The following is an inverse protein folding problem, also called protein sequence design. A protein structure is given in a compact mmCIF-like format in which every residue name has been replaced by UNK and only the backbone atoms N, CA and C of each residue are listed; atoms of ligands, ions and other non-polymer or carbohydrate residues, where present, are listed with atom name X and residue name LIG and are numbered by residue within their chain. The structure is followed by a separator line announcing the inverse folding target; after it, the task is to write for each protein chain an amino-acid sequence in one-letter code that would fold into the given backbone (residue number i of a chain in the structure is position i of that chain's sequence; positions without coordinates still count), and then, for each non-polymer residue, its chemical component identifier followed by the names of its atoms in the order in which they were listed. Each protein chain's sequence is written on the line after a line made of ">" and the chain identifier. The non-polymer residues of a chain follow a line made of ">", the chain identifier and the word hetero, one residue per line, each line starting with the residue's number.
data_IF_233581642020
#
_entry.id   IF_233581642020
#
_cell.length_a   1.000
_cell.length_b   1.000
_cell.length_c   1.000
_cell.angle_alpha   90.00
_cell.angle_beta   90.00
_cell.angle_gamma   90.00
#
_symmetry.space_group_name_H-M   'P 1'
#
loop_
_entity.id
_entity.type
_entity.pdbx_description
1 polymer ?
#
# COMPACT_ATOMS: atom_id res chain seq x y z
N UNK A 1 -7.28 96.59 -43.09
CA UNK A 1 -7.18 96.52 -41.37
C UNK A 1 -7.94 94.68 -41.32
N UNK A 2 -7.10 94.16 -40.73
CA UNK A 2 -6.51 93.05 -40.53
C UNK A 2 -7.05 92.44 -39.22
N UNK A 3 -8.12 91.25 -39.18
CA UNK A 3 -8.25 90.96 -38.04
C UNK A 3 -7.51 88.98 -37.91
N UNK A 4 -6.73 88.93 -36.99
CA UNK A 4 -6.39 88.10 -37.04
C UNK A 4 -6.80 86.99 -35.74
N UNK A 5 -7.41 86.25 -36.38
CA UNK A 5 -8.14 84.94 -35.83
C UNK A 5 -6.97 84.61 -34.97
N UNK A 6 -7.02 84.21 -33.06
CA UNK A 6 -5.62 83.02 -32.87
C UNK A 6 -7.00 81.99 -32.33
N UNK A 7 -6.57 81.37 -32.98
CA UNK A 7 -7.21 79.76 -32.95
C UNK A 7 -6.46 78.88 -31.61
N UNK A 8 -6.89 79.45 -30.38
CA UNK A 8 -6.28 77.99 -29.40
C UNK A 8 -6.91 77.08 -29.40
N UNK A 9 -5.98 75.83 -29.70
CA UNK A 9 -6.07 74.89 -29.81
C UNK A 9 -5.65 74.37 -27.83
N UNK A 10 -7.10 73.98 -27.36
CA UNK A 10 -6.92 73.12 -25.91
C UNK A 10 -6.47 71.57 -26.27
N UNK A 11 -5.16 71.11 -25.93
CA UNK A 11 -5.27 69.60 -25.62
C UNK A 11 -5.70 69.17 -24.54
N UNK A 12 -7.25 68.50 -24.37
CA UNK A 12 -7.23 67.47 -23.86
C UNK A 12 -6.69 66.27 -23.20
N UNK A 13 -5.85 66.41 -22.20
CA UNK A 13 -5.08 64.48 -21.90
C UNK A 13 -5.70 64.34 -21.07
N UNK A 14 -6.31 63.50 -22.12
CA UNK A 14 -7.01 61.98 -21.69
C UNK A 14 -6.17 61.48 -20.50
N UNK A 15 -6.23 61.11 -19.24
CA UNK A 15 -5.57 60.33 -18.66
C UNK A 15 -6.44 58.98 -18.53
N UNK A 16 -5.93 58.06 -19.29
CA UNK A 16 -6.26 56.97 -19.20
C UNK A 16 -5.46 56.32 -17.66
N UNK A 17 -6.59 56.10 -16.70
CA UNK A 17 -6.86 54.98 -15.72
C UNK A 17 -6.52 53.88 -15.78
N UNK A 18 -5.13 53.23 -15.56
CA UNK A 18 -5.06 52.08 -15.84
C UNK A 18 -5.60 51.09 -14.77
N UNK A 19 -6.74 50.91 -14.59
CA UNK A 19 -7.47 49.61 -13.77
C UNK A 19 -6.63 48.80 -13.71
N UNK A 20 -5.95 48.49 -12.47
CA UNK A 20 -5.19 47.68 -12.11
C UNK A 20 -6.25 46.53 -11.33
N UNK A 21 -6.49 45.34 -11.55
CA UNK A 21 -7.54 44.39 -11.27
C UNK A 21 -6.50 43.58 -10.72
N UNK A 22 -6.99 44.00 -9.37
CA UNK A 22 -6.36 42.30 -8.45
C UNK A 22 -7.25 41.32 -8.36
N UNK A 23 -6.97 39.96 -8.78
CA UNK A 23 -7.47 38.93 -8.54
C UNK A 23 -7.25 38.20 -7.78
N UNK A 24 -7.92 37.65 -6.90
CA UNK A 24 -7.45 36.54 -5.48
C UNK A 24 -8.16 35.15 -5.83
N UNK A 25 -7.14 34.42 -6.09
CA UNK A 25 -7.09 33.18 -6.08
C UNK A 25 -6.90 32.56 -5.04
N UNK A 26 -7.87 31.21 -4.82
CA UNK A 26 -7.58 30.23 -3.77
C UNK A 26 -6.76 29.23 -3.66
N UNK A 27 -6.12 29.04 -2.82
CA UNK A 27 -5.09 27.59 -3.43
C UNK A 27 -5.95 26.92 -1.99
N UNK A 28 -6.00 25.79 -2.31
CA UNK A 28 -6.91 24.09 -1.03
C UNK A 28 -5.94 23.43 -1.09
N UNK A 29 -5.85 22.46 0.22
CA UNK A 29 -5.05 21.32 0.29
C UNK A 29 -5.62 20.50 0.78
N UNK A 30 -6.12 19.86 0.50
CA UNK A 30 -6.83 18.46 1.21
C UNK A 30 -5.71 17.60 2.15
N UNK A 31 -6.29 17.74 3.80
CA UNK A 31 -5.10 16.69 4.48
C UNK A 31 -5.51 15.65 4.41
N UNK A 32 -4.83 14.53 4.55
CA UNK A 32 -4.82 13.19 4.43
C UNK A 32 -4.18 12.67 5.51
N UNK A 33 -5.03 11.20 6.40
CA UNK A 33 -4.56 10.94 7.53
C UNK A 33 -3.46 9.90 7.23
N UNK A 34 -2.61 9.52 7.80
CA UNK A 34 -1.78 8.17 7.92
C UNK A 34 -2.29 7.22 7.89
N UNK A 35 -1.98 6.10 6.88
CA UNK A 35 -2.81 4.70 7.34
C UNK A 35 -2.43 4.12 8.51
N UNK A 36 -3.32 3.13 9.20
CA UNK A 36 -2.88 2.59 10.15
C UNK A 36 -2.87 1.15 10.05
N UNK A 37 -2.34 0.25 10.30
CA UNK A 37 -1.94 -1.46 10.27
C UNK A 37 -2.23 -1.62 11.41
N UNK A 38 -3.18 -2.91 10.89
CA UNK A 38 -3.89 -4.16 12.22
C UNK A 38 -3.67 -5.33 11.67
N UNK A 39 -2.79 -6.11 12.76
CA UNK A 39 -2.82 -7.55 12.14
C UNK A 39 -4.07 -8.24 12.99
N UNK A 40 -4.96 -8.95 11.70
CA UNK A 40 -6.07 -9.42 12.33
C UNK A 40 -6.38 -10.46 12.42
N UNK A 41 -5.05 -11.82 11.94
CA UNK A 41 -4.77 -13.16 12.41
C UNK A 41 -3.08 -13.42 12.31
N UNK A 42 -2.55 -13.55 13.06
CA UNK A 42 -1.43 -14.09 13.00
C UNK A 42 -0.69 -15.20 12.00
N UNK A 43 0.08 -15.29 10.70
CA UNK A 43 0.50 -16.17 9.94
C UNK A 43 0.74 -17.18 10.93
N UNK A 44 0.11 -19.32 10.83
CA UNK A 44 1.11 -20.03 10.95
C UNK A 44 0.50 -21.15 9.94
N UNK A 45 1.79 -21.81 9.97
CA UNK A 45 2.00 -22.91 9.18
C UNK A 45 1.32 -24.29 9.77
N UNK A 46 0.76 -24.00 10.65
CA UNK A 46 0.87 -25.49 11.69
C UNK A 46 2.20 -26.38 11.76
N UNK A 47 2.11 -27.47 11.58
CA UNK A 47 3.29 -28.32 11.63
C UNK A 47 3.81 -28.83 10.66
N UNK A 48 5.34 -28.61 10.85
CA UNK A 48 6.15 -28.84 9.81
C UNK A 48 7.14 -29.95 9.74
N UNK A 49 7.38 -30.61 8.88
CA UNK A 49 8.45 -31.70 8.67
C UNK A 49 9.73 -31.09 9.25
N UNK A 50 10.84 -32.01 10.01
CA UNK A 50 11.30 -31.41 11.51
C UNK A 50 12.86 -31.44 10.16
N UNK A 51 12.75 -31.86 9.26
CA UNK A 51 13.87 -32.44 8.64
C UNK A 51 14.84 -31.23 7.53
N UNK A 52 15.95 -31.15 7.58
CA UNK A 52 16.41 -30.05 6.33
C UNK A 52 16.15 -30.19 5.21
N UNK A 53 15.55 -28.96 4.61
CA UNK A 53 14.67 -29.26 3.15
C UNK A 53 13.64 -29.13 2.96
N UNK A 54 12.87 -29.64 4.13
CA UNK A 54 11.58 -29.93 4.26
C UNK A 54 10.97 -27.84 4.29
N UNK A 55 9.65 -28.68 3.32
CA UNK A 55 8.74 -26.92 2.41
C UNK A 55 7.27 -27.29 2.39
N UNK A 56 6.76 -26.18 2.99
CA UNK A 56 5.52 -26.10 3.49
C UNK A 56 4.79 -24.87 2.68
N UNK A 57 3.83 -25.34 1.60
CA UNK A 57 3.30 -24.18 1.25
C UNK A 57 1.42 -23.88 1.73
N UNK A 58 1.25 -22.45 2.02
CA UNK A 58 0.42 -22.11 2.12
C UNK A 58 -0.13 -21.49 1.00
N UNK A 59 -1.73 -21.76 0.42
CA UNK A 59 -2.00 -20.88 -0.39
C UNK A 59 -2.78 -19.81 0.10
N UNK A 60 -3.60 -19.34 -0.89
CA UNK A 60 -4.62 -18.15 -0.99
C UNK A 60 -5.70 -18.59 0.27
N UNK A 61 -6.11 -19.25 0.23
CA UNK A 61 -7.04 -20.01 0.87
C UNK A 61 -7.11 -20.47 2.26
N UNK A 62 -6.00 -20.47 2.54
CA UNK A 62 -5.00 -21.36 4.04
C UNK A 62 -5.33 -22.72 3.81
N UNK A 63 -4.79 -23.28 2.87
CA UNK A 63 -4.99 -24.99 2.71
C UNK A 63 -3.27 -24.83 2.54
N UNK A 64 -2.70 -25.08 3.19
CA UNK A 64 -1.06 -26.07 3.05
C UNK A 64 -0.93 -27.60 2.32
N UNK A 65 0.49 -27.19 1.76
CA UNK A 65 0.80 -28.52 0.90
C UNK A 65 2.53 -28.91 1.24
N UNK A 66 2.71 -29.69 0.51
CA UNK A 66 4.03 -30.41 0.75
C UNK A 66 4.61 -30.74 2.44
N UNK A 67 5.41 -30.84 2.92
CA UNK A 67 5.84 -31.28 3.92
C UNK A 67 5.00 -30.85 5.77
N UNK A 68 4.18 -30.19 5.45
CA UNK A 68 3.57 -29.96 6.72
C UNK A 68 2.23 -30.70 6.91
N UNK A 69 1.77 -30.94 8.05
CA UNK A 69 0.16 -31.71 8.71
C UNK A 69 -0.80 -30.84 8.20
N UNK A 70 -1.50 -30.91 7.05
CA UNK A 70 -2.65 -30.42 6.47
C UNK A 70 -4.18 -30.39 8.02
N UNK A 71 -3.95 -31.16 8.59
CA UNK A 71 -4.83 -31.26 9.48
C UNK A 71 -4.57 -30.48 11.35
N UNK A 72 -3.43 -29.82 10.78
CA UNK A 72 -2.95 -28.99 12.09
C UNK A 72 -4.24 -28.02 12.69
N UNK A 73 -5.13 -27.98 13.67
CA UNK A 73 -5.86 -26.82 13.49
C UNK A 73 -5.00 -25.59 14.06
N UNK A 74 -4.12 -25.20 14.08
CA UNK A 74 -3.14 -24.34 14.52
C UNK A 74 -2.99 -23.31 13.16
N UNK A 75 -2.91 -23.79 11.87
CA UNK A 75 -3.18 -23.18 10.23
C UNK A 75 -3.98 -22.48 10.45
N UNK A 76 -3.41 -21.08 10.19
CA UNK A 76 -4.29 -20.10 9.90
C UNK A 76 -3.53 -18.86 8.43
N UNK A 77 -4.00 -18.46 7.58
CA UNK A 77 -3.45 -17.21 7.00
C UNK A 77 -3.20 -16.28 7.72
N UNK A 78 -2.26 -15.67 7.61
CA UNK A 78 -2.11 -14.36 8.09
C UNK A 78 -3.05 -12.98 7.18
N UNK A 79 -3.48 -12.13 8.15
CA UNK A 79 -4.31 -10.92 7.99
C UNK A 79 -4.02 -9.69 8.52
N UNK A 80 -3.54 -8.70 7.72
CA UNK A 80 -3.68 -7.38 7.91
C UNK A 80 -4.34 -6.37 7.07
N UNK A 81 -4.78 -5.33 8.18
CA UNK A 81 -6.03 -4.59 7.38
C UNK A 81 -5.22 -3.35 7.79
N UNK A 82 -5.36 -2.18 6.50
CA UNK A 82 -4.66 -1.43 6.12
C UNK A 82 -6.12 0.23 6.26
N UNK A 83 -6.35 0.33 7.16
CA UNK A 83 -6.65 1.64 7.41
C UNK A 83 -6.74 2.96 7.44
N UNK A 84 -7.78 4.03 7.27
CA UNK A 84 -7.76 5.76 6.90
C UNK A 84 -7.22 5.72 5.41
N UNK A 85 -7.74 5.05 4.70
CA UNK A 85 -6.97 5.54 3.58
C UNK A 85 -8.17 6.47 2.52
N UNK A 86 -7.87 7.47 1.25
CA UNK A 86 -8.44 8.01 1.10
C UNK A 86 -8.64 6.87 -0.11
N UNK A 87 -10.43 7.17 -1.46
CA UNK A 87 -10.92 7.07 -2.13
C UNK A 87 -9.74 6.77 -3.40
N UNK A 88 -9.45 6.24 -4.38
CA UNK A 88 -8.67 6.15 -4.98
C UNK A 88 -7.21 6.46 -5.30
N UNK A 89 -6.91 6.23 -3.80
CA UNK A 89 -5.32 6.20 -3.68
C UNK A 89 -4.65 4.82 -4.21
N UNK A 90 -3.38 5.69 -4.79
CA UNK A 90 -3.16 4.72 -5.81
C UNK A 90 -1.77 4.93 -4.62
N UNK A 91 -1.09 3.59 -4.66
CA UNK A 91 -0.16 2.90 -3.84
C UNK A 91 0.45 1.48 -4.57
N UNK A 92 1.74 1.03 -3.88
CA UNK A 92 2.76 0.25 -4.22
C UNK A 92 2.15 -0.83 -2.57
N UNK A 93 1.96 -1.81 -2.81
CA UNK A 93 2.12 -3.16 -1.91
C UNK A 93 3.05 -3.94 -1.90
N UNK A 94 4.04 -4.10 -1.50
CA UNK A 94 5.40 -4.89 -1.19
C UNK A 94 5.32 -6.16 -0.09
N UNK A 95 5.25 -7.18 -0.24
CA UNK A 95 5.70 -8.21 0.75
C UNK A 95 7.40 -8.52 0.55
N UNK A 96 7.68 -8.37 1.69
CA UNK A 96 9.40 -9.52 2.01
C UNK A 96 9.04 -9.89 2.61
N UNK A 97 9.63 -11.14 2.65
CA UNK A 97 10.19 -12.40 4.04
C UNK A 97 11.57 -12.45 3.99
N UNK A 98 11.65 -13.03 5.19
CA UNK A 98 13.53 -13.46 5.45
C UNK A 98 13.48 -14.59 6.15
N UNK A 99 14.97 -14.83 6.28
CA UNK A 99 15.36 -16.42 7.17
C UNK A 99 15.93 -15.46 8.39
N UNK A 100 15.77 -17.17 9.27
CA UNK A 100 16.06 -17.58 10.48
C UNK A 100 16.94 -18.12 10.67
N UNK A 101 17.87 -18.89 11.82
CA UNK A 101 18.78 -19.51 11.40
C UNK A 101 18.45 -21.04 11.31
N UNK A 102 17.23 -21.45 11.06
CA UNK A 102 16.61 -22.47 10.87
C UNK A 102 15.21 -22.42 9.42
N UNK A 103 14.96 -21.51 8.99
CA UNK A 103 13.99 -21.36 8.36
C UNK A 103 13.61 -20.17 7.39
N UNK A 104 13.68 -20.72 6.18
CA UNK A 104 12.87 -19.18 5.01
C UNK A 104 11.64 -19.58 4.62
N UNK A 105 11.40 -17.89 5.02
CA UNK A 105 9.92 -17.94 4.34
C UNK A 105 9.90 -17.23 2.97
N UNK A 106 9.56 -17.26 2.16
CA UNK A 106 8.55 -16.82 0.85
C UNK A 106 7.38 -16.58 0.96
N UNK A 107 7.06 -14.98 1.24
CA UNK A 107 5.60 -14.79 1.19
C UNK A 107 5.41 -15.34 -0.18
N UNK A 108 4.24 -14.65 -0.33
CA UNK A 108 2.62 -14.16 -1.69
C UNK A 108 1.54 -13.48 -0.48
N UNK A 109 1.08 -12.44 -1.24
CA UNK A 109 0.00 -11.59 -1.07
C UNK A 109 -1.20 -11.56 -1.59
N UNK A 110 -2.55 -11.38 -1.19
CA UNK A 110 -3.55 -10.95 -2.31
C UNK A 110 -4.56 -9.87 -1.03
N UNK A 111 -4.05 -8.54 -2.08
CA UNK A 111 -4.42 -7.07 -1.13
C UNK A 111 -5.80 -6.88 -2.15
N UNK A 112 -7.04 -6.38 -0.77
CA UNK A 112 -8.24 -6.35 -1.32
C UNK A 112 -9.31 -5.56 -0.82
N UNK A 113 -10.05 -4.21 -1.99
CA UNK A 113 -10.89 -3.51 -0.49
C UNK A 113 -12.35 -3.82 -1.27
N UNK A 114 -12.60 -4.91 -1.69
CA UNK A 114 -14.09 -5.58 -1.37
C UNK A 114 -14.30 -5.45 -3.30
N UNK A 115 -13.66 -4.84 -3.74
CA UNK A 115 -13.71 -4.42 -5.57
C UNK A 115 -12.64 -5.14 -5.97
N UNK A 116 -11.39 -4.28 -5.94
CA UNK A 116 -10.24 -4.93 -6.62
C UNK A 116 -9.48 -5.77 -5.94
N UNK A 117 -8.39 -6.15 -6.36
CA UNK A 117 -7.94 -7.88 -5.65
C UNK A 117 -6.36 -7.60 -6.56
N UNK A 118 -5.29 -7.66 -5.60
CA UNK A 118 -4.14 -7.90 -6.44
C UNK A 118 -3.23 -8.83 -5.75
N UNK A 119 -2.83 -9.95 -6.46
CA UNK A 119 -1.42 -10.24 -5.76
C UNK A 119 0.05 -10.32 -5.97
N UNK A 120 0.85 -9.98 -4.78
CA UNK A 120 1.91 -9.85 -4.83
C UNK A 120 3.16 -11.34 -4.52
N UNK A 121 4.42 -11.21 -5.03
CA UNK A 121 5.21 -12.30 -4.77
C UNK A 121 6.13 -11.93 -3.78
N UNK A 122 7.07 -12.39 -3.19
CA UNK A 122 8.08 -12.19 -2.26
C UNK A 122 9.27 -11.25 -3.52
N UNK A 123 8.99 -9.69 -2.31
CA UNK A 123 9.82 -8.86 -2.80
C UNK A 123 9.32 -8.06 -3.96
N UNK A 124 8.19 -8.32 -4.51
CA UNK A 124 7.73 -7.97 -6.14
C UNK A 124 6.78 -6.42 -5.20
N UNK A 125 6.76 -5.27 -5.65
CA UNK A 125 5.85 -4.21 -5.43
C UNK A 125 4.88 -4.71 -6.73
N UNK A 126 3.22 -4.67 -5.83
CA UNK A 126 2.68 -4.79 -6.93
C UNK A 126 1.52 -2.89 -7.03
N UNK A 127 1.10 -2.98 -7.86
CA UNK A 127 0.52 -1.72 -8.14
C UNK A 127 -1.08 -1.43 -7.47
N UNK A 128 -1.60 -1.03 -6.53
CA UNK A 128 -3.02 -1.27 -5.84
C UNK A 128 -3.46 0.18 -6.18
N UNK A 129 -4.69 0.44 -6.48
CA UNK A 129 -5.83 1.50 -6.60
C UNK A 129 -7.10 1.26 -5.73
N UNK A 130 -7.12 2.06 -4.06
CA UNK A 130 -8.47 1.96 -3.61
C UNK A 130 -9.68 2.33 -4.57
N UNK A 131 -10.51 1.81 -4.62
CA UNK A 131 -12.34 2.14 -5.24
C UNK A 131 -12.45 3.47 -4.99
N UNK A 132 -13.61 3.90 -5.58
CA UNK A 132 -13.98 5.02 -5.42
C UNK A 132 -14.62 5.53 -3.73
N UNK A 133 -15.15 4.41 -3.69
CA UNK A 133 -15.57 4.25 -1.75
C UNK A 133 -14.83 3.50 -0.80
N UNK A 134 -13.84 2.78 -1.13
CA UNK A 134 -12.95 1.98 -0.52
C UNK A 134 -12.12 3.20 0.91
N UNK A 135 -12.14 2.51 2.46
CA UNK A 135 -11.36 3.04 2.86
C UNK A 135 -10.16 2.79 3.76
N UNK A 136 -10.54 0.45 3.84
CA UNK A 136 -9.56 0.34 3.81
C UNK A 136 -9.48 -0.72 3.07
N UNK A 137 -8.27 -1.53 3.18
CA UNK A 137 -8.04 -2.93 2.26
C UNK A 137 -7.38 -4.05 3.43
N UNK A 138 -7.65 -5.17 3.21
CA UNK A 138 -7.13 -6.39 3.63
C UNK A 138 -6.06 -7.24 2.96
N UNK A 139 -4.59 -7.54 3.20
CA UNK A 139 -3.69 -7.91 3.02
C UNK A 139 -3.66 -9.60 3.56
N UNK A 140 -4.26 -10.52 2.94
CA UNK A 140 -4.39 -11.50 3.05
C UNK A 140 -2.13 -12.40 3.16
N UNK A 141 -2.03 -13.00 3.99
CA UNK A 141 -0.37 -13.06 3.41
C UNK A 141 -0.52 -14.66 4.04
N UNK A 142 0.71 -15.51 2.61
CA UNK A 142 0.61 -16.73 2.91
C UNK A 142 1.86 -16.74 1.75
N UNK A 143 2.29 -18.14 1.46
CA UNK A 143 3.26 -18.12 1.21
C UNK A 143 3.68 -19.80 1.26
N UNK A 144 5.30 -19.95 1.09
CA UNK A 144 6.03 -21.30 1.21
C UNK A 144 7.11 -21.20 2.62
N UNK A 145 7.28 -21.67 3.27
CA UNK A 145 7.96 -22.24 4.60
C UNK A 145 9.19 -22.73 4.47
N UNK A 146 10.36 -23.32 4.18
CA UNK A 146 11.37 -24.10 4.07
C UNK A 146 11.92 -24.29 5.20
N UNK A 147 12.58 -25.47 5.90
CA UNK A 147 13.08 -25.82 6.67
C UNK A 147 15.15 -25.78 6.47
N UNK A 148 15.55 -24.56 6.71
CA UNK A 148 16.85 -24.90 6.30
C UNK A 148 17.58 -25.67 7.15
N UNK A 149 17.49 -25.97 8.36
CA UNK A 149 18.25 -26.23 8.97
C UNK A 149 17.74 -27.13 10.13
N UNK A 150 17.56 -28.98 10.00
CA UNK A 150 17.06 -29.47 10.74
C UNK A 150 16.07 -29.14 12.37
N UNK A 151 15.16 -29.07 12.39
CA UNK A 151 14.50 -28.64 13.38
C UNK A 151 14.37 -29.69 15.11
N UNK A 152 14.00 -29.29 16.10
CA UNK A 152 14.28 -30.10 17.06
C UNK A 152 12.45 -29.89 17.43
N UNK A 153 12.38 -31.42 17.87
CA UNK A 153 10.92 -31.97 18.09
C UNK A 153 10.34 -30.71 19.70
N UNK A 154 8.86 -30.46 19.27
CA UNK A 154 8.68 -29.64 20.65
C UNK A 154 9.12 -28.31 20.58
N UNK A 155 9.61 -27.72 19.84
CA UNK A 155 10.26 -26.14 19.96
C UNK A 155 8.94 -25.31 19.04
N UNK A 156 9.00 -24.06 19.19
CA UNK A 156 8.07 -23.32 18.21
C UNK A 156 9.27 -22.60 17.63
N UNK A 157 9.70 -22.22 16.44
CA UNK A 157 9.83 -21.69 15.58
C UNK A 157 9.16 -20.70 14.52
N UNK A 158 9.87 -19.10 14.66
CA UNK A 158 9.69 -17.66 13.94
C UNK A 158 10.43 -17.78 13.15
N UNK A 159 9.88 -17.09 12.40
CA UNK A 159 10.38 -16.09 10.80
C UNK A 159 9.73 -15.50 10.35
N UNK A 160 10.33 -13.71 9.91
CA UNK A 160 9.73 -12.14 10.48
C UNK A 160 9.67 -12.55 8.84
N UNK A 161 8.61 -11.21 8.64
CA UNK A 161 8.18 -11.00 7.19
C UNK A 161 7.81 -9.38 7.30
N UNK A 162 7.91 -8.70 6.39
CA UNK A 162 7.59 -7.18 6.24
C UNK A 162 6.37 -6.65 5.26
N UNK A 163 5.75 -6.05 5.87
CA UNK A 163 4.49 -5.72 4.65
C UNK A 163 5.12 -4.63 4.30
N UNK A 164 4.96 -3.33 3.48
CA UNK A 164 5.11 -2.31 2.77
C UNK A 164 3.96 -1.67 1.89
N UNK A 165 3.55 -0.71 2.74
CA UNK A 165 2.58 0.19 1.91
C UNK A 165 3.15 1.86 1.42
N UNK A 166 3.16 2.03 0.22
CA UNK A 166 3.92 3.17 -0.03
C UNK A 166 3.15 4.07 -1.26
N UNK A 167 2.61 5.11 -0.85
CA UNK A 167 1.51 5.99 -1.65
C UNK A 167 2.80 6.82 -2.80
N UNK A 168 1.85 6.92 -4.59
CA UNK A 168 2.42 7.51 -5.59
C UNK A 168 1.87 8.81 -5.45
#
# INVERSE_FOLDING_TARGET
>A
MNKKLLLSAVLALSSTSLLASNQTFQASINGWSEPTFAETNALHFGKIRLAAGSACTMDNAGAVTGDCDASDANIQLGGITVSGLAPNSAMNITVSGSSSANLTFAPATTATDGTSTETTADGVASAFTTDGSASDITINVYGQMTVDTALTAGGDYDVDYTVDVSFQ
#
